data_IF_129386802643
#
_entry.id   IF_129386802643
#
_cell.length_a   1.000
_cell.length_b   1.000
_cell.length_c   1.000
_cell.angle_alpha   90.00
_cell.angle_beta   90.00
_cell.angle_gamma   90.00
#
_symmetry.space_group_name_H-M   'P 1'
#
loop_
_entity.id
_entity.type
_entity.pdbx_description
1 polymer ?
#
# COMPACT_ATOMS: atom_id res chain seq x y z
N UNK A 1 -42.66 -51.24 27.24
CA UNK A 1 -41.09 -50.85 28.68
C UNK A 1 -39.98 -51.13 27.13
N UNK A 2 -39.90 -51.34 26.11
CA UNK A 2 -38.70 -52.00 25.10
C UNK A 2 -38.55 -49.98 24.86
N UNK A 3 -38.94 -49.02 24.85
CA UNK A 3 -38.80 -47.96 23.60
C UNK A 3 -37.06 -47.35 24.32
N UNK A 4 -38.23 -47.01 25.71
CA UNK A 4 -37.17 -45.94 26.29
C UNK A 4 -36.04 -46.96 26.90
N UNK A 5 -35.26 -47.68 26.92
CA UNK A 5 -34.28 -48.59 26.82
C UNK A 5 -33.21 -48.67 25.53
N UNK A 6 -34.20 -48.44 24.29
CA UNK A 6 -33.29 -48.41 23.07
C UNK A 6 -33.44 -46.83 23.00
N UNK A 7 -33.65 -46.03 23.24
CA UNK A 7 -33.79 -44.08 23.37
C UNK A 7 -32.50 -43.75 23.98
N UNK A 8 -32.39 -44.45 24.83
CA UNK A 8 -31.57 -44.62 26.07
C UNK A 8 -29.47 -44.81 25.62
N UNK A 9 -29.69 -45.98 24.97
CA UNK A 9 -28.54 -46.79 24.14
C UNK A 9 -28.16 -46.25 23.48
N UNK A 10 -29.51 -45.33 21.99
CA UNK A 10 -28.75 -44.41 21.26
C UNK A 10 -28.71 -43.21 21.51
N UNK A 11 -28.84 -41.91 22.43
CA UNK A 11 -28.18 -41.26 22.77
C UNK A 11 -27.38 -41.06 23.99
N UNK A 12 -26.69 -42.80 24.41
CA UNK A 12 -25.66 -42.53 24.77
C UNK A 12 -24.17 -42.99 23.86
N UNK A 13 -24.81 -43.71 22.81
CA UNK A 13 -23.77 -43.51 21.48
C UNK A 13 -23.18 -42.34 21.46
N UNK A 14 -24.49 -41.57 20.88
CA UNK A 14 -24.36 -39.86 20.40
C UNK A 14 -23.87 -39.31 21.54
N UNK A 15 -23.60 -39.55 22.80
CA UNK A 15 -22.58 -39.05 24.19
C UNK A 15 -21.55 -39.65 23.49
N UNK A 16 -20.74 -40.57 23.78
CA UNK A 16 -19.90 -41.58 23.16
C UNK A 16 -18.85 -40.36 22.21
N UNK A 17 -19.71 -40.20 21.07
CA UNK A 17 -19.27 -39.16 20.17
C UNK A 17 -18.80 -37.87 20.04
N UNK A 18 -19.05 -37.26 21.61
CA UNK A 18 -18.94 -35.92 22.07
C UNK A 18 -20.06 -34.90 21.61
N UNK A 19 -21.62 -35.42 21.37
CA UNK A 19 -22.46 -34.93 21.61
C UNK A 19 -23.12 -35.02 22.44
N UNK A 20 -23.70 -33.06 23.50
CA UNK A 20 -24.22 -33.24 24.15
C UNK A 20 -26.33 -32.99 23.75
N UNK A 21 -26.39 -34.52 23.65
CA UNK A 21 -27.94 -34.47 23.33
C UNK A 21 -28.66 -34.31 24.72
N UNK A 22 -30.41 -34.39 24.39
CA UNK A 22 -31.11 -34.30 25.39
C UNK A 22 -32.09 -35.24 24.85
N UNK A 23 -33.04 -35.99 26.04
CA UNK A 23 -33.93 -37.08 25.27
C UNK A 23 -34.97 -36.23 24.58
N UNK A 24 -35.42 -36.69 23.73
CA UNK A 24 -36.77 -36.18 23.55
C UNK A 24 -37.85 -36.49 23.98
N UNK A 25 -39.16 -36.20 23.86
CA UNK A 25 -39.94 -36.25 25.21
C UNK A 25 -41.42 -35.89 23.88
N UNK A 26 -42.46 -36.50 24.52
CA UNK A 26 -43.83 -36.31 23.75
C UNK A 26 -44.16 -37.36 22.73
N UNK A 27 -45.54 -37.54 22.13
CA UNK A 27 -45.75 -38.33 20.87
C UNK A 27 -44.92 -38.61 19.85
N UNK A 28 -44.43 -37.25 19.47
CA UNK A 28 -42.92 -37.55 18.08
C UNK A 28 -41.84 -37.63 18.77
N UNK A 29 -41.28 -38.29 19.82
CA UNK A 29 -39.86 -38.45 20.27
C UNK A 29 -39.12 -39.39 19.56
N UNK A 30 -39.83 -40.15 18.48
CA UNK A 30 -39.07 -40.87 17.70
C UNK A 30 -38.39 -40.63 16.38
N UNK A 31 -39.55 -39.76 15.85
CA UNK A 31 -38.88 -38.63 14.70
C UNK A 31 -38.00 -37.35 15.24
N UNK A 32 -38.04 -36.81 16.34
CA UNK A 32 -37.11 -36.23 17.02
C UNK A 32 -35.79 -36.95 16.98
N UNK A 33 -36.23 -38.10 17.66
CA UNK A 33 -34.52 -38.66 17.71
C UNK A 33 -34.03 -39.03 16.12
N UNK A 34 -34.55 -39.72 15.20
CA UNK A 34 -34.31 -39.58 13.71
C UNK A 34 -33.88 -38.23 13.26
N UNK A 35 -34.41 -37.28 13.86
CA UNK A 35 -33.58 -35.74 13.60
C UNK A 35 -32.66 -35.82 14.30
N UNK A 36 -32.44 -35.62 15.94
CA UNK A 36 -31.24 -35.32 16.36
C UNK A 36 -29.83 -36.61 15.64
N UNK A 37 -30.33 -37.52 15.43
CA UNK A 37 -29.31 -38.77 15.16
C UNK A 37 -28.64 -37.96 13.41
N UNK A 38 -29.79 -38.28 12.49
CA UNK A 38 -29.12 -37.12 11.12
C UNK A 38 -28.32 -35.89 10.89
N UNK A 39 -28.97 -34.71 12.59
CA UNK A 39 -27.85 -33.98 12.33
C UNK A 39 -26.45 -34.17 12.98
N UNK A 40 -26.50 -34.94 13.77
CA UNK A 40 -25.14 -35.83 14.20
C UNK A 40 -24.21 -36.44 13.26
N UNK A 41 -25.07 -36.89 12.10
CA UNK A 41 -24.45 -37.55 11.29
C UNK A 41 -23.69 -36.15 10.26
N UNK A 42 -24.46 -35.76 10.17
CA UNK A 42 -24.08 -33.85 9.78
C UNK A 42 -22.96 -33.16 10.31
N UNK A 43 -23.53 -33.33 11.96
CA UNK A 43 -22.25 -32.22 12.33
C UNK A 43 -21.14 -33.03 12.68
N UNK A 44 -20.71 -34.73 12.40
CA UNK A 44 -18.93 -35.27 12.38
C UNK A 44 -19.01 -35.00 11.09
N UNK A 45 -19.18 -35.23 9.83
CA UNK A 45 -19.08 -34.55 8.38
C UNK A 45 -18.28 -33.31 8.50
N UNK A 46 -19.35 -32.19 9.22
CA UNK A 46 -18.70 -31.06 9.60
C UNK A 46 -17.63 -30.74 10.46
N UNK A 47 -17.14 -31.40 11.54
CA UNK A 47 -16.34 -31.84 12.47
C UNK A 47 -15.30 -32.13 11.48
N UNK A 48 -15.35 -32.89 10.10
CA UNK A 48 -13.82 -33.49 9.94
C UNK A 48 -13.30 -32.23 8.85
N UNK A 49 -14.43 -32.17 8.28
CA UNK A 49 -14.08 -30.51 7.60
C UNK A 49 -12.82 -29.25 7.73
N UNK A 50 -14.08 -29.12 9.38
CA UNK A 50 -13.66 -28.23 10.03
C UNK A 50 -11.81 -28.65 10.94
N UNK A 51 -12.04 -29.96 11.29
CA UNK A 51 -10.17 -30.68 11.14
C UNK A 51 -9.51 -30.01 10.46
N UNK A 52 -9.94 -30.31 9.18
CA UNK A 52 -8.80 -30.38 7.83
C UNK A 52 -8.93 -28.43 7.42
N UNK A 53 -8.92 -27.99 8.29
CA UNK A 53 -8.94 -26.06 7.65
C UNK A 53 -7.31 -26.27 8.58
N UNK A 54 -6.28 -25.19 7.48
CA UNK A 54 -5.02 -24.77 7.88
C UNK A 54 -5.21 -24.27 9.12
N UNK A 55 -3.86 -24.42 9.91
CA UNK A 55 -3.38 -23.74 10.94
C UNK A 55 -3.73 -21.90 11.37
N UNK A 56 -3.47 -21.44 10.40
CA UNK A 56 -4.21 -19.91 10.78
C UNK A 56 -5.35 -19.81 11.21
N UNK A 57 -6.45 -20.76 10.91
CA UNK A 57 -7.71 -20.48 11.16
C UNK A 57 -8.10 -21.38 12.56
N UNK A 58 -7.12 -21.46 13.26
CA UNK A 58 -7.43 -22.18 14.28
C UNK A 58 -8.09 -21.87 15.49
N UNK A 59 -8.27 -19.99 15.39
CA UNK A 59 -9.92 -19.46 16.30
C UNK A 59 -10.86 -19.59 16.08
N UNK A 60 -10.99 -19.79 14.14
CA UNK A 60 -12.44 -20.27 13.94
C UNK A 60 -12.80 -21.74 13.87
N UNK A 61 -11.49 -22.32 13.85
CA UNK A 61 -11.51 -23.71 13.95
C UNK A 61 -11.92 -24.53 15.23
N UNK A 62 -11.67 -23.78 16.66
CA UNK A 62 -11.97 -24.04 17.76
C UNK A 62 -13.85 -23.42 18.29
N UNK A 63 -13.72 -22.39 17.29
CA UNK A 63 -15.30 -21.79 17.65
C UNK A 63 -16.13 -22.51 17.01
N UNK A 64 -16.08 -23.28 15.60
CA UNK A 64 -16.69 -23.84 14.81
C UNK A 64 -17.08 -25.50 15.82
N UNK A 65 -15.97 -26.08 16.28
CA UNK A 65 -15.97 -27.35 17.26
C UNK A 65 -16.12 -27.16 18.39
N UNK A 66 -16.43 -26.16 19.24
CA UNK A 66 -17.37 -25.85 20.05
C UNK A 66 -18.71 -26.09 19.70
N UNK A 67 -19.09 -25.19 18.79
CA UNK A 67 -20.60 -24.79 18.50
C UNK A 67 -21.23 -26.58 18.16
N UNK A 68 -20.53 -27.37 17.53
CA UNK A 68 -20.64 -28.66 16.91
C UNK A 68 -20.94 -29.94 17.68
N UNK A 69 -20.49 -29.22 19.06
CA UNK A 69 -20.99 -30.17 20.16
C UNK A 69 -22.33 -30.29 20.69
N UNK A 70 -23.18 -29.57 20.22
CA UNK A 70 -24.46 -29.50 19.89
C UNK A 70 -25.15 -29.35 18.67
N UNK A 71 -25.68 -31.12 18.12
CA UNK A 71 -25.57 -31.49 16.66
C UNK A 71 -26.67 -30.61 15.82
N UNK A 72 -27.66 -29.78 16.77
CA UNK A 72 -28.50 -28.95 16.27
C UNK A 72 -28.25 -27.40 15.57
N UNK A 73 -27.00 -27.41 15.65
CA UNK A 73 -26.22 -25.64 15.36
C UNK A 73 -25.24 -26.67 14.43
N UNK A 74 -25.77 -27.49 13.64
CA UNK A 74 -24.63 -28.05 12.46
C UNK A 74 -25.27 -27.72 11.22
N UNK A 75 -25.99 -27.21 11.20
CA UNK A 75 -26.83 -26.57 9.58
C UNK A 75 -26.45 -25.19 9.56
N UNK A 76 -26.24 -24.16 10.55
CA UNK A 76 -25.92 -23.08 10.88
C UNK A 76 -24.25 -23.00 10.65
N UNK A 77 -23.50 -23.80 11.43
CA UNK A 77 -22.26 -24.34 11.31
C UNK A 77 -21.66 -24.33 9.88
N UNK A 78 -22.29 -25.19 9.15
CA UNK A 78 -22.22 -25.54 7.81
C UNK A 78 -22.15 -24.39 6.91
N UNK A 79 -23.51 -23.85 6.48
CA UNK A 79 -23.54 -22.57 6.17
C UNK A 79 -22.47 -21.46 6.37
N UNK A 80 -21.91 -21.14 7.58
CA UNK A 80 -21.16 -20.09 8.06
C UNK A 80 -19.30 -20.78 7.29
N UNK A 81 -19.44 -22.24 7.86
CA UNK A 81 -18.01 -22.95 7.04
C UNK A 81 -18.06 -22.73 5.39
N UNK A 82 -19.17 -22.92 4.53
CA UNK A 82 -19.26 -22.88 2.83
C UNK A 82 -18.99 -21.18 3.14
N UNK A 83 -19.53 -20.37 3.79
CA UNK A 83 -19.52 -19.13 3.41
C UNK A 83 -17.61 -18.82 3.16
N UNK A 84 -17.20 -19.00 4.33
CA UNK A 84 -15.74 -19.12 4.55
C UNK A 84 -15.03 -19.57 3.26
N UNK A 85 -15.09 -21.39 3.55
CA UNK A 85 -14.57 -21.98 2.23
C UNK A 85 -14.66 -21.13 0.69
N UNK A 86 -16.03 -21.00 0.49
CA UNK A 86 -16.23 -20.18 -0.89
C UNK A 86 -15.34 -18.51 -0.79
N UNK A 87 -15.21 -18.24 0.00
CA UNK A 87 -13.85 -16.95 -0.56
C UNK A 87 -12.50 -17.38 0.05
N UNK A 88 -12.41 -18.16 0.82
CA UNK A 88 -10.63 -18.56 0.78
C UNK A 88 -10.19 -19.63 -0.01
N UNK A 89 -10.60 -20.63 -0.01
CA UNK A 89 -10.54 -22.48 -0.69
C UNK A 89 -11.56 -22.86 -1.52
N UNK A 90 -12.29 -21.89 -2.48
CA UNK A 90 -13.21 -22.83 -3.04
C UNK A 90 -12.89 -24.29 -3.67
N UNK A 91 -11.46 -24.63 -3.92
CA UNK A 91 -11.35 -25.55 -5.09
C UNK A 91 -11.29 -26.84 -3.75
N UNK A 92 -11.63 -26.45 -1.90
CA UNK A 92 -11.82 -27.69 -1.52
C UNK A 92 -13.58 -28.04 -1.57
N UNK A 93 -14.45 -26.82 -2.04
CA UNK A 93 -15.41 -27.26 -2.23
C UNK A 93 -15.59 -28.14 -3.12
N UNK A 94 -15.12 -27.72 -4.24
CA UNK A 94 -15.36 -28.39 -5.84
C UNK A 94 -14.35 -30.23 -5.53
N UNK A 95 -13.28 -30.12 -4.54
CA UNK A 95 -13.02 -31.44 -4.07
C UNK A 95 -14.45 -32.79 -3.47
N UNK A 96 -14.79 -31.54 -2.68
CA UNK A 96 -15.75 -32.44 -1.86
C UNK A 96 -17.10 -33.01 -2.96
N UNK A 97 -17.51 -31.88 -3.61
CA UNK A 97 -18.39 -32.36 -4.94
C UNK A 97 -18.06 -33.72 -5.92
N UNK A 98 -16.88 -34.03 -6.38
CA UNK A 98 -16.38 -34.45 -7.02
C UNK A 98 -15.45 -35.70 -6.54
N UNK A 99 -15.38 -35.87 -5.10
CA UNK A 99 -14.70 -36.76 -4.52
C UNK A 99 -15.13 -38.23 -4.63
N UNK A 100 -16.68 -38.57 -4.81
CA UNK A 100 -16.88 -39.64 -5.60
C UNK A 100 -16.02 -40.21 -6.66
N UNK A 101 -16.30 -39.16 -7.25
CA UNK A 101 -15.49 -39.64 -8.97
C UNK A 101 -14.10 -40.45 -9.18
N UNK A 102 -13.34 -39.39 -7.64
CA UNK A 102 -12.14 -40.19 -7.46
C UNK A 102 -11.72 -40.63 -6.91
N UNK A 103 -13.11 -41.41 -5.96
CA UNK A 103 -12.40 -42.57 -5.27
C UNK A 103 -12.88 -43.85 -6.06
N UNK A 104 -13.91 -43.56 -7.16
CA UNK A 104 -14.44 -44.45 -8.38
C UNK A 104 -13.16 -44.67 -9.31
N UNK A 105 -11.61 -43.97 -9.43
CA UNK A 105 -10.77 -44.10 -10.18
C UNK A 105 -9.71 -44.85 -9.29
N UNK A 106 -10.18 -44.65 -8.00
CA UNK A 106 -8.96 -45.11 -7.33
C UNK A 106 -7.88 -44.09 -6.78
N UNK A 107 -8.21 -42.77 -7.08
CA UNK A 107 -7.02 -41.87 -6.89
C UNK A 107 -7.40 -40.88 -5.90
N UNK A 108 -8.09 -41.18 -5.01
CA UNK A 108 -8.10 -40.16 -3.63
C UNK A 108 -6.99 -39.61 -2.90
N UNK A 109 -6.33 -40.33 -3.22
CA UNK A 109 -4.52 -39.94 -2.71
C UNK A 109 -3.57 -38.95 -3.34
N UNK A 110 -4.37 -38.91 -4.44
CA UNK A 110 -3.84 -37.96 -5.89
C UNK A 110 -4.86 -36.80 -5.48
N UNK A 111 -5.73 -36.98 -4.80
CA UNK A 111 -6.58 -35.87 -4.54
C UNK A 111 -6.15 -35.11 -3.49
N UNK A 112 -6.27 -35.98 -2.44
CA UNK A 112 -5.54 -35.02 -1.35
C UNK A 112 -4.07 -34.37 -1.29
N UNK A 113 -2.90 -34.83 -2.07
CA UNK A 113 -2.25 -34.46 -2.37
C UNK A 113 -2.05 -33.04 -3.27
N UNK A 114 -2.97 -32.79 -4.09
CA UNK A 114 -3.55 -31.79 -5.08
C UNK A 114 -3.84 -30.61 -3.62
N UNK A 115 -4.76 -31.35 -2.85
CA UNK A 115 -5.44 -30.20 -2.04
C UNK A 115 -4.30 -29.32 -0.99
N UNK A 116 -3.30 -30.51 -0.71
CA UNK A 116 -2.18 -30.23 0.55
C UNK A 116 -1.10 -29.06 -0.63
N UNK A 117 -0.90 -29.60 -1.63
CA UNK A 117 -0.35 -28.30 -2.32
C UNK A 117 -0.80 -26.90 -2.95
N UNK A 118 -2.36 -26.54 -2.54
CA UNK A 118 -3.19 -25.73 -3.07
C UNK A 118 -3.59 -24.75 -1.78
N UNK A 119 -3.48 -25.58 -0.95
CA UNK A 119 -3.48 -25.22 0.48
C UNK A 119 -1.99 -24.73 1.11
N UNK A 120 -0.95 -24.78 0.80
CA UNK A 120 0.43 -24.10 0.66
C UNK A 120 0.49 -22.75 0.09
N UNK A 121 -0.93 -22.72 -0.84
CA UNK A 121 -0.09 -21.35 -1.81
C UNK A 121 -1.16 -20.74 -1.36
N UNK A 122 -0.61 -19.41 -1.55
CA UNK A 122 -2.10 -17.53 -1.32
C UNK A 122 -2.87 -18.12 -2.27
N UNK A 123 -4.04 -17.94 -1.94
CA UNK A 123 -5.71 -18.42 -2.33
C UNK A 123 -5.64 -17.55 -3.66
N UNK A 124 -5.76 -16.37 -3.55
CA UNK A 124 -5.45 -15.23 -4.72
C UNK A 124 -4.91 -16.10 -5.73
N UNK A 125 -3.54 -16.72 -5.88
CA UNK A 125 -2.79 -17.22 -6.95
C UNK A 125 -3.83 -18.48 -7.35
N UNK A 126 -4.57 -19.45 -6.75
CA UNK A 126 -5.10 -20.39 -7.01
C UNK A 126 -6.46 -20.17 -7.80
N UNK A 127 -7.20 -18.59 -6.89
CA UNK A 127 -8.12 -18.21 -8.03
C UNK A 127 -7.59 -17.61 -9.34
N UNK A 128 -6.65 -17.57 -9.54
CA UNK A 128 -6.44 -16.68 -10.64
C UNK A 128 -5.71 -17.97 -11.56
N UNK A 129 -6.20 -19.14 -11.61
CA UNK A 129 -5.73 -20.28 -12.21
C UNK A 129 -7.32 -21.26 -12.39
N UNK A 130 -8.59 -20.83 -12.78
CA UNK A 130 -9.72 -21.66 -13.55
C UNK A 130 -8.76 -22.88 -14.12
N UNK A 131 -7.99 -23.44 -14.86
CA UNK A 131 -7.32 -24.37 -15.41
C UNK A 131 -7.11 -25.49 -13.98
N UNK A 132 -6.77 -25.23 -13.63
CA UNK A 132 -6.73 -25.95 -12.04
C UNK A 132 -7.59 -26.69 -11.65
N UNK A 133 -9.41 -26.08 -11.54
CA UNK A 133 -10.22 -26.38 -10.97
C UNK A 133 -10.97 -27.33 -12.27
N UNK A 134 -10.79 -26.84 -13.54
CA UNK A 134 -11.83 -27.49 -14.35
C UNK A 134 -10.82 -29.01 -14.11
N UNK A 135 -9.42 -28.90 -13.89
CA UNK A 135 -9.01 -30.27 -14.10
C UNK A 135 -9.31 -31.36 -12.64
N UNK A 136 -9.30 -30.47 -11.41
CA UNK A 136 -9.86 -31.03 -10.49
C UNK A 136 -11.46 -31.89 -11.10
N UNK A 137 -12.54 -31.00 -11.60
CA UNK A 137 -13.45 -31.42 -11.47
C UNK A 137 -13.62 -32.99 -12.82
N UNK A 138 -12.66 -32.25 -14.26
CA UNK A 138 -12.50 -33.81 -14.91
C UNK A 138 -11.96 -34.98 -14.97
N UNK A 139 -11.32 -34.90 -13.54
CA UNK A 139 -10.30 -35.96 -13.04
C UNK A 139 -9.23 -36.25 -13.90
N UNK A 140 -8.65 -35.10 -14.27
CA UNK A 140 -7.88 -35.59 -14.71
C UNK A 140 -6.20 -36.26 -14.45
N UNK A 141 -5.45 -36.71 -15.40
CA UNK A 141 -4.97 -37.98 -14.83
C UNK A 141 -3.42 -36.17 -14.43
N UNK A 142 -2.29 -37.20 -13.20
CA UNK A 142 -1.84 -36.16 -12.74
C UNK A 142 -0.60 -35.54 -13.56
N UNK A 143 0.12 -36.40 -14.33
CA UNK A 143 0.67 -35.94 -15.33
C UNK A 143 0.57 -34.36 -16.58
N UNK A 144 -0.70 -34.19 -16.19
CA UNK A 144 -1.32 -32.67 -16.49
C UNK A 144 -1.63 -31.78 -15.73
N UNK A 145 -1.66 -32.45 -14.48
CA UNK A 145 -2.09 -31.36 -13.40
C UNK A 145 -0.78 -30.96 -12.68
N UNK A 146 0.40 -31.79 -12.98
CA UNK A 146 1.69 -30.94 -12.22
C UNK A 146 1.99 -30.12 -12.68
N UNK A 147 2.25 -29.93 -14.32
CA UNK A 147 3.04 -28.75 -15.14
C UNK A 147 1.94 -27.21 -14.57
N UNK A 148 1.06 -27.10 -14.03
CA UNK A 148 0.03 -26.16 -13.44
C UNK A 148 0.55 -26.14 -12.15
N UNK A 149 0.42 -26.92 -11.15
CA UNK A 149 1.08 -27.36 -9.91
C UNK A 149 1.68 -26.38 -9.77
N UNK A 150 2.96 -26.80 -10.59
CA UNK A 150 4.35 -26.08 -10.94
C UNK A 150 4.50 -24.57 -11.09
N UNK A 151 3.62 -24.22 -11.81
CA UNK A 151 3.30 -23.14 -12.68
C UNK A 151 2.87 -22.31 -10.84
N UNK A 152 1.97 -22.73 -10.05
CA UNK A 152 0.96 -21.80 -9.32
C UNK A 152 2.27 -21.84 -8.16
N UNK A 153 2.18 -22.60 -7.66
CA UNK A 153 3.38 -22.80 -6.80
C UNK A 153 4.78 -21.85 -7.29
N UNK A 154 5.23 -21.57 -8.32
CA UNK A 154 6.65 -20.85 -8.59
C UNK A 154 6.27 -19.50 -8.95
N UNK A 155 4.70 -19.02 -9.52
CA UNK A 155 4.12 -17.84 -9.28
C UNK A 155 3.96 -17.20 -7.67
N UNK A 156 3.65 -17.98 -6.53
CA UNK A 156 4.03 -17.88 -5.13
C UNK A 156 4.95 -17.40 -5.00
N UNK A 157 5.75 -18.74 -4.83
CA UNK A 157 7.63 -18.46 -4.79
C UNK A 157 8.37 -16.85 -5.74
N UNK A 158 7.92 -16.32 -6.44
CA UNK A 158 8.48 -15.70 -7.48
C UNK A 158 7.72 -14.09 -6.75
N UNK A 159 6.20 -14.05 -6.10
CA UNK A 159 5.77 -13.45 -5.17
C UNK A 159 6.76 -12.94 -3.76
N UNK A 160 7.07 -13.61 -3.10
CA UNK A 160 7.43 -13.81 -2.14
C UNK A 160 8.59 -13.24 -2.08
N UNK A 161 9.36 -14.01 -3.24
CA UNK A 161 10.81 -13.07 -3.09
C UNK A 161 11.14 -11.77 -3.77
N UNK A 162 9.69 -11.56 -4.67
CA UNK A 162 9.48 -9.89 -4.96
C UNK A 162 9.52 -9.12 -3.08
N UNK A 163 8.51 -9.52 -2.70
CA UNK A 163 7.99 -8.89 -1.29
C UNK A 163 9.45 -8.87 -0.50
N UNK A 164 10.45 -9.94 0.03
CA UNK A 164 11.37 -9.91 0.85
C UNK A 164 12.17 -8.64 -0.37
N UNK A 165 12.46 -9.03 -1.72
CA UNK A 165 13.64 -7.75 -2.60
C UNK A 165 13.29 -6.58 -1.87
N UNK A 166 11.51 -6.23 -1.90
CA UNK A 166 11.14 -4.90 -1.51
C UNK A 166 11.07 -4.54 0.39
N UNK A 167 11.48 -5.39 0.84
CA UNK A 167 11.21 -5.78 2.47
C UNK A 167 12.98 -5.05 2.37
N UNK A 168 13.63 -5.75 1.68
CA UNK A 168 15.56 -5.41 1.64
C UNK A 168 15.79 -4.21 1.49
N UNK A 169 14.95 -3.50 0.10
CA UNK A 169 15.51 -2.27 -0.29
C UNK A 169 14.85 -1.10 0.50
N UNK A 170 13.87 -1.73 0.93
CA UNK A 170 13.11 -0.06 1.85
C UNK A 170 13.99 -0.52 2.94
N UNK A 171 14.41 -1.14 4.19
CA UNK A 171 15.16 -1.27 5.00
C UNK A 171 16.66 -0.55 4.65
N UNK A 172 17.38 -1.06 3.67
CA UNK A 172 18.64 0.14 3.58
C UNK A 172 18.61 1.32 3.11
N UNK A 173 17.27 2.08 2.87
CA UNK A 173 16.48 3.00 2.87
C UNK A 173 16.29 3.68 4.03
N UNK A 174 16.31 2.90 4.98
CA UNK A 174 16.02 3.58 6.45
C UNK A 174 14.22 3.55 6.87
N UNK A 175 13.72 2.65 6.16
CA UNK A 175 12.09 2.44 6.26
C UNK A 175 12.08 1.35 7.61
N UNK A 176 11.00 1.78 8.78
CA UNK A 176 10.50 0.74 9.93
C UNK A 176 9.95 -0.40 8.93
N UNK A 177 10.58 -1.47 8.73
CA UNK A 177 9.74 -3.06 8.06
C UNK A 177 9.28 -4.17 9.06
N UNK A 178 9.09 -3.43 10.69
CA UNK A 178 8.44 -3.97 11.57
C UNK A 178 6.86 -4.44 11.44
N UNK A 179 6.58 -3.36 10.82
CA UNK A 179 4.69 -3.51 10.19
C UNK A 179 4.45 -5.14 9.24
N UNK A 180 5.43 -4.68 8.17
CA UNK A 180 5.38 -5.87 7.19
C UNK A 180 5.96 -7.31 7.52
N UNK A 181 6.28 -7.53 8.79
CA UNK A 181 6.56 -8.95 9.54
C UNK A 181 5.45 -9.53 9.87
N UNK A 182 3.85 -8.95 10.13
CA UNK A 182 2.94 -9.12 10.69
C UNK A 182 1.64 -9.29 9.81
N UNK A 183 0.44 -9.82 9.53
CA UNK A 183 -0.25 -10.12 8.96
C UNK A 183 -0.43 -11.23 7.82
N UNK A 184 -1.49 -11.67 6.91
CA UNK A 184 -1.64 -12.12 5.78
C UNK A 184 0.02 -12.10 4.75
N UNK A 185 -0.40 -12.66 3.72
CA UNK A 185 0.87 -12.32 2.61
C UNK A 185 0.75 -11.21 1.77
N UNK A 186 -1.36 -11.31 1.62
CA UNK A 186 -2.12 -9.97 0.92
C UNK A 186 -1.58 -8.52 1.93
N UNK A 187 -1.84 -8.38 3.02
CA UNK A 187 -1.61 -7.31 3.97
C UNK A 187 -0.31 -6.64 4.13
N UNK A 188 0.98 -7.64 4.04
CA UNK A 188 1.96 -7.42 3.92
C UNK A 188 2.92 -6.50 2.89
N UNK A 189 1.88 -7.17 1.57
CA UNK A 189 2.67 -6.72 0.06
C UNK A 189 1.82 -5.37 -0.07
N UNK A 190 0.09 -4.93 0.55
CA UNK A 190 -0.18 -3.98 0.83
C UNK A 190 0.27 -2.82 1.90
N UNK A 191 0.85 -2.99 2.46
CA UNK A 191 1.93 -2.52 3.46
C UNK A 191 3.12 -1.91 2.88
N UNK A 192 3.88 -3.07 1.91
CA UNK A 192 4.93 -2.95 1.61
C UNK A 192 4.72 -1.70 0.20
N UNK A 193 3.61 -1.92 -0.54
CA UNK A 193 3.39 -1.18 -1.63
C UNK A 193 3.05 0.68 -0.97
N UNK A 194 2.42 0.87 0.06
CA UNK A 194 2.37 1.68 0.77
C UNK A 194 3.77 2.57 1.67
N UNK A 195 4.24 2.14 1.72
CA UNK A 195 5.80 1.97 2.22
C UNK A 195 6.34 2.89 0.93
N UNK A 196 6.19 1.84 -0.25
CA UNK A 196 7.27 1.95 -1.46
C UNK A 196 6.35 3.96 -1.93
N UNK A 197 5.32 3.48 -2.15
CA UNK A 197 4.57 4.83 -2.29
C UNK A 197 5.05 5.97 -1.58
N UNK A 198 5.72 5.92 -0.24
CA UNK A 198 6.08 6.90 0.31
C UNK A 198 7.59 7.15 -0.18
N UNK A 199 8.30 6.41 0.20
CA UNK A 199 9.73 6.03 -0.99
C UNK A 199 10.11 6.85 -1.53
N UNK A 200 8.85 6.79 -3.30
CA UNK A 200 9.02 7.43 -3.95
C UNK A 200 8.63 9.16 -4.16
N UNK A 201 7.89 9.11 -3.17
CA UNK A 201 7.19 10.77 -2.83
C UNK A 201 8.64 11.12 -2.15
N UNK A 202 9.22 10.95 -1.26
CA UNK A 202 10.60 10.92 -0.45
C UNK A 202 11.92 11.21 -1.67
N UNK A 203 12.03 10.51 -2.44
CA UNK A 203 12.72 10.32 -3.71
C UNK A 203 12.88 11.42 -4.81
N UNK A 204 11.94 11.92 -4.96
CA UNK A 204 11.40 13.25 -5.37
C UNK A 204 11.96 14.19 -4.47
N UNK A 205 11.33 14.34 -3.35
CA UNK A 205 11.51 15.54 -2.34
C UNK A 205 12.89 15.74 -2.40
N UNK A 206 14.08 15.06 -2.16
CA UNK A 206 15.13 14.53 -2.15
C UNK A 206 15.93 15.07 -3.20
N UNK A 207 15.64 15.05 -4.15
CA UNK A 207 16.21 15.69 -5.85
C UNK A 207 15.81 16.77 -5.93
N UNK A 208 14.58 17.33 -5.06
CA UNK A 208 14.18 18.66 -5.37
C UNK A 208 14.92 19.59 -4.82
N UNK A 209 15.49 19.03 -3.21
CA UNK A 209 16.25 19.71 -2.60
C UNK A 209 17.17 20.16 -2.83
N UNK A 210 18.32 18.72 -3.82
CA UNK A 210 19.48 18.60 -3.98
C UNK A 210 19.64 19.42 -5.27
N UNK A 211 18.72 18.98 -6.48
CA UNK A 211 19.07 19.77 -7.33
C UNK A 211 18.61 21.86 -6.89
N UNK A 212 17.01 21.93 -6.87
CA UNK A 212 16.30 23.14 -7.05
C UNK A 212 16.20 23.79 -5.85
N UNK A 213 16.50 23.61 -4.31
CA UNK A 213 16.76 24.40 -3.03
C UNK A 213 18.13 24.63 -3.03
N UNK A 214 19.60 23.65 -3.33
CA UNK A 214 20.74 23.88 -2.27
C UNK A 214 21.31 24.44 -3.30
N UNK A 215 21.41 24.96 -4.81
CA UNK A 215 21.50 25.86 -5.17
C UNK A 215 22.05 27.35 -5.12
N UNK A 216 20.54 27.97 -4.14
CA UNK A 216 20.25 28.98 -3.78
C UNK A 216 20.64 29.07 -2.26
N UNK A 217 20.80 28.32 -1.01
CA UNK A 217 21.70 28.32 -0.27
C UNK A 217 21.49 26.74 0.65
N UNK A 218 22.77 26.60 1.07
CA UNK A 218 22.92 25.41 2.00
C UNK A 218 21.86 25.16 3.09
N UNK A 219 21.94 26.51 4.15
CA UNK A 219 20.82 26.32 5.20
C UNK A 219 19.75 25.97 5.08
N UNK A 220 18.56 26.45 3.88
CA UNK A 220 17.81 26.23 3.88
C UNK A 220 17.32 24.56 3.34
N UNK A 221 18.22 24.20 2.42
CA UNK A 221 18.42 22.81 1.97
C UNK A 221 18.58 21.76 3.05
N UNK A 222 19.82 21.93 3.70
CA UNK A 222 19.76 21.24 5.45
C UNK A 222 18.62 21.18 6.41
N UNK A 223 18.15 22.69 6.27
CA UNK A 223 16.21 22.52 7.16
C UNK A 223 15.26 21.31 6.61
N UNK A 224 15.49 21.43 4.95
CA UNK A 224 14.32 20.53 4.45
C UNK A 224 14.53 19.21 4.21
N UNK A 225 16.27 19.05 4.18
CA UNK A 225 16.82 17.38 4.62
C UNK A 225 16.11 16.79 5.85
N UNK A 226 16.22 17.94 7.27
CA UNK A 226 16.18 17.80 8.54
C UNK A 226 14.53 17.37 8.45
N UNK A 227 13.56 18.06 7.81
CA UNK A 227 11.98 17.66 7.81
C UNK A 227 11.70 16.78 6.97
N UNK A 228 11.92 15.91 5.90
CA UNK A 228 11.94 14.67 5.41
C UNK A 228 12.72 13.73 5.84
N UNK A 229 13.78 13.81 6.89
CA UNK A 229 14.12 12.83 7.57
C UNK A 229 13.30 12.66 9.02
N UNK A 230 12.84 13.72 9.34
CA UNK A 230 11.83 13.44 10.39
C UNK A 230 10.30 12.68 10.20
N UNK A 231 9.84 13.24 8.92
CA UNK A 231 8.94 12.33 8.47
C UNK A 231 9.02 10.84 7.99
N UNK A 232 9.92 10.59 7.12
CA UNK A 232 10.53 9.34 7.21
C UNK A 232 10.38 8.33 8.18
N UNK A 233 10.61 8.99 9.41
CA UNK A 233 10.40 8.28 10.91
C UNK A 233 9.59 8.36 11.46
N UNK A 234 8.74 9.36 10.96
CA UNK A 234 6.99 8.80 11.75
C UNK A 234 6.49 7.67 10.88
N UNK A 235 6.44 8.04 9.51
CA UNK A 235 5.88 6.91 8.79
C UNK A 235 4.41 6.89 8.41
N UNK A 236 4.04 9.04 8.45
CA UNK A 236 2.96 9.35 7.90
C UNK A 236 2.97 9.76 5.99
N UNK A 237 1.47 9.20 6.00
CA UNK A 237 1.67 9.75 4.47
C UNK A 237 1.50 11.49 4.27
N UNK A 238 0.17 11.73 5.29
CA UNK A 238 0.11 12.84 5.50
C UNK A 238 1.28 14.02 5.45
N UNK A 239 1.50 13.97 6.92
CA UNK A 239 3.47 14.56 7.07
C UNK A 239 4.00 14.56 6.02
N UNK A 240 4.44 13.70 5.09
CA UNK A 240 5.38 13.45 4.03
C UNK A 240 4.74 14.33 2.70
N UNK A 241 3.43 14.48 2.67
CA UNK A 241 2.49 15.43 1.40
C UNK A 241 2.88 16.84 2.08
N UNK A 242 2.72 16.96 3.34
CA UNK A 242 2.58 18.43 3.61
C UNK A 242 4.26 18.76 3.61
N UNK A 243 5.36 18.33 3.96
CA UNK A 243 6.44 18.28 3.25
C UNK A 243 7.06 18.77 1.96
N UNK A 244 6.24 17.82 1.16
CA UNK A 244 6.00 18.20 -0.48
C UNK A 244 5.98 19.11 -0.87
N UNK A 245 4.51 19.86 -0.20
CA UNK A 245 4.27 20.96 -0.82
C UNK A 245 4.80 22.04 -0.11
N UNK A 246 5.39 22.16 1.58
CA UNK A 246 6.80 22.84 1.74
C UNK A 246 7.73 22.72 0.59
N UNK A 247 8.25 22.06 0.10
CA UNK A 247 9.54 22.16 -0.65
C UNK A 247 9.32 22.50 -1.87
N UNK A 248 7.97 22.57 -2.49
CA UNK A 248 7.25 23.04 -3.55
C UNK A 248 7.05 24.61 -3.24
N UNK A 249 6.71 24.84 -2.06
CA UNK A 249 6.41 26.69 -1.84
C UNK A 249 7.71 27.08 -1.99
N UNK A 250 8.88 26.19 -1.14
CA UNK A 250 10.09 27.23 -0.76
C UNK A 250 10.82 27.20 -2.08
N UNK A 251 10.58 26.10 -3.29
CA UNK A 251 11.33 25.66 -4.84
C UNK A 251 11.16 27.06 -5.32
N UNK A 252 9.68 27.28 -5.27
CA UNK A 252 8.37 28.14 -6.38
C UNK A 252 9.26 29.67 -5.78
N UNK A 253 9.04 29.72 -4.44
CA UNK A 253 9.47 31.28 -3.82
C UNK A 253 10.87 31.76 -4.54
N UNK A 254 11.70 30.88 -4.13
CA UNK A 254 13.29 31.22 -4.65
C UNK A 254 13.31 31.13 -5.98
N UNK A 255 12.78 30.49 -6.43
CA UNK A 255 12.80 30.74 -8.48
C UNK A 255 12.20 32.23 -8.48
N UNK A 256 10.89 32.34 -8.25
CA UNK A 256 10.24 33.76 -8.42
C UNK A 256 11.19 34.95 -7.96
N UNK A 257 11.54 34.62 -6.81
CA UNK A 257 12.29 35.89 -5.98
C UNK A 257 13.57 35.88 -7.31
N UNK A 258 14.53 34.92 -7.09
CA UNK A 258 15.84 35.24 -8.66
C UNK A 258 15.57 35.56 -9.82
N UNK A 259 14.51 34.77 -10.59
CA UNK A 259 13.52 36.02 -11.74
C UNK A 259 13.28 37.27 -11.47
N UNK A 260 12.87 38.29 -10.50
CA UNK A 260 12.47 39.14 -9.75
C UNK A 260 14.03 39.93 -9.85
N UNK A 261 14.85 39.60 -9.07
CA UNK A 261 16.00 40.18 -8.91
C UNK A 261 16.79 40.06 -10.32
N UNK A 262 16.88 39.58 -11.27
CA UNK A 262 17.46 39.10 -12.84
C UNK A 262 16.72 40.26 -13.68
N UNK A 263 15.04 39.69 -13.48
CA UNK A 263 14.78 41.14 -14.40
C UNK A 263 14.93 42.40 -13.92
N UNK A 264 15.04 42.65 -12.60
CA UNK A 264 15.21 44.52 -12.08
C UNK A 264 16.85 44.86 -12.18
N UNK A 265 17.28 43.60 -12.33
CA UNK A 265 19.27 44.54 -13.10
C UNK A 265 19.31 44.34 -14.42
N UNK A 266 18.61 43.50 -15.12
CA UNK A 266 18.34 43.55 -16.88
C UNK A 266 17.46 44.98 -17.06
N UNK A 267 16.52 45.24 -16.16
CA UNK A 267 15.47 46.82 -16.60
C UNK A 267 16.70 47.65 -16.14
N UNK A 268 17.71 48.02 -15.31
CA UNK A 268 18.77 49.01 -15.08
C UNK A 268 19.54 49.10 -15.88
N UNK A 269 20.20 47.96 -16.57
CA UNK A 269 21.24 47.55 -18.11
C UNK A 269 20.79 48.45 -18.37
N UNK A 270 19.29 47.97 -19.36
CA UNK A 270 18.67 48.35 -20.31
C UNK A 270 18.61 49.90 -20.85
N UNK A 271 18.11 50.34 -18.90
CA UNK A 271 18.07 51.83 -19.02
C UNK A 271 19.44 52.52 -19.28
N UNK A 272 20.81 51.95 -19.18
CA UNK A 272 21.86 52.76 -19.17
C UNK A 272 22.90 52.20 -18.10
N UNK A 273 22.06 52.27 -16.93
CA UNK A 273 22.89 51.77 -15.54
C UNK A 273 23.91 51.01 -15.95
N UNK A 274 25.67 51.14 -15.30
CA UNK A 274 26.42 50.08 -15.17
C UNK A 274 26.25 49.37 -13.78
N UNK A 275 25.48 48.71 -13.40
CA UNK A 275 25.69 46.94 -12.60
C UNK A 275 26.68 46.45 -12.72
N UNK A 276 27.61 46.35 -11.68
CA UNK A 276 28.58 45.75 -11.84
C UNK A 276 28.60 44.39 -11.81
N UNK A 277 27.69 43.42 -12.71
CA UNK A 277 27.29 41.92 -12.59
C UNK A 277 27.39 41.82 -14.45
N UNK A 278 26.92 40.33 -14.44
CA UNK A 278 27.17 39.62 -15.79
C UNK A 278 26.10 38.72 -15.46
N UNK A 279 24.65 38.97 -16.14
CA UNK A 279 23.75 38.38 -16.47
C UNK A 279 24.38 37.43 -17.42
N UNK A 280 23.24 35.97 -17.45
CA UNK A 280 22.60 35.85 -15.93
C UNK A 280 23.74 35.38 -15.18
N UNK A 281 22.53 35.38 -13.67
CA UNK A 281 23.00 35.47 -12.15
C UNK A 281 23.25 34.00 -11.98
N UNK A 282 24.31 33.69 -11.06
CA UNK A 282 24.11 32.29 -10.51
C UNK A 282 22.97 32.34 -9.39
N UNK A 283 22.36 31.10 -9.33
CA UNK A 283 21.54 30.55 -8.15
C UNK A 283 22.05 31.04 -6.34
N UNK A 284 23.25 30.70 -6.60
CA UNK A 284 24.03 31.42 -4.96
C UNK A 284 24.05 32.65 -4.79
N UNK A 285 24.33 33.68 -5.84
CA UNK A 285 24.03 35.46 -5.95
C UNK A 285 23.15 35.57 -5.26
N UNK A 286 21.79 34.80 -5.42
CA UNK A 286 20.85 35.44 -5.77
C UNK A 286 20.84 36.49 -4.05
N UNK A 287 20.79 35.64 -2.85
CA UNK A 287 20.98 36.37 -1.44
C UNK A 287 21.62 37.62 -1.75
N UNK A 288 22.59 37.64 -2.38
CA UNK A 288 23.47 38.42 -2.19
C UNK A 288 23.01 40.30 -2.82
N UNK A 289 22.66 39.89 -3.89
CA UNK A 289 21.78 41.08 -5.07
C UNK A 289 20.51 40.91 -4.60
N UNK A 290 19.52 40.26 -3.89
CA UNK A 290 18.35 40.62 -3.40
C UNK A 290 19.12 42.09 -2.00
N UNK A 291 19.54 41.37 -1.35
CA UNK A 291 19.83 42.21 -0.15
C UNK A 291 20.59 43.73 -0.72
N UNK A 292 21.57 44.01 -2.05
CA UNK A 292 22.06 45.15 -2.75
C UNK A 292 21.02 45.95 -3.44
N UNK A 293 19.68 45.71 -3.76
CA UNK A 293 19.31 45.79 -5.19
C UNK A 293 18.24 47.15 -4.23
N UNK A 294 17.54 47.11 -2.97
CA UNK A 294 17.16 47.97 -2.60
C UNK A 294 17.94 49.61 -2.92
N UNK A 295 19.39 49.38 -1.86
CA UNK A 295 20.30 50.54 -2.29
C UNK A 295 20.56 50.75 -3.53
N UNK A 296 20.93 49.70 -4.25
CA UNK A 296 20.88 50.56 -5.96
C UNK A 296 19.78 51.25 -6.40
N UNK A 297 17.84 50.57 -6.02
CA UNK A 297 17.70 51.41 -6.14
C UNK A 297 17.04 52.94 -6.29
N UNK A 298 17.87 53.03 -5.14
CA UNK A 298 17.64 54.33 -3.94
C UNK A 298 18.57 55.09 -5.16
N UNK A 299 19.89 54.98 -5.06
CA UNK A 299 20.80 55.48 -5.85
C UNK A 299 20.32 55.96 -7.51
N UNK A 300 19.35 55.23 -8.10
CA UNK A 300 18.73 55.29 -9.14
C UNK A 300 17.61 55.97 -9.40
N UNK A 301 16.98 56.10 -8.15
CA UNK A 301 15.53 57.08 -8.25
C UNK A 301 16.35 58.41 -7.87
N UNK A 302 17.28 58.56 -6.98
CA UNK A 302 17.46 59.55 -7.02
C UNK A 302 18.37 60.30 -8.16
N UNK A 303 18.95 59.44 -8.76
CA UNK A 303 19.67 59.60 -10.09
C UNK A 303 18.67 60.62 -11.47
N UNK A 304 17.31 59.83 -11.45
CA UNK A 304 16.24 59.91 -12.27
C UNK A 304 15.47 61.31 -11.69
N UNK A 305 15.13 61.80 -10.31
CA UNK A 305 15.24 62.62 -9.74
C UNK A 305 15.72 64.35 -10.32
N UNK A 306 17.06 63.83 -10.01
CA UNK A 306 17.60 64.82 -10.24
C UNK A 306 18.16 65.69 -11.59
N UNK A 307 18.15 64.44 -12.94
CA UNK A 307 17.44 64.61 -13.96
C UNK A 307 16.37 65.11 -14.60
N UNK A 308 15.54 64.81 -14.32
CA UNK A 308 13.56 65.40 -14.36
C UNK A 308 13.99 66.85 -13.70
N UNK A 309 14.20 67.57 -12.89
CA UNK A 309 14.93 68.74 -12.02
C UNK A 309 15.84 69.25 -13.37
N UNK A 310 16.61 68.96 -13.61
CA UNK A 310 17.34 69.52 -14.72
C UNK A 310 16.93 69.55 -16.02
N UNK A 311 15.99 68.43 -16.66
CA UNK A 311 15.34 68.52 -17.79
C UNK A 311 14.33 69.67 -17.83
N UNK A 312 13.65 70.52 -16.76
CA UNK A 312 13.36 71.26 -16.46
C UNK A 312 13.85 72.55 -16.99
N UNK A 313 15.38 73.04 -16.40
CA UNK A 313 16.11 73.95 -16.32
C UNK A 313 16.86 73.66 -17.73
N UNK A 314 16.72 72.80 -18.56
CA UNK A 314 17.50 72.16 -19.78
C UNK A 314 16.23 72.60 -20.83
N UNK A 315 15.30 72.99 -20.52
CA UNK A 315 13.97 74.16 -21.65
C UNK A 315 13.92 75.09 -21.11
N UNK A 316 15.05 75.91 -20.17
CA UNK A 316 14.88 77.53 -20.18
C UNK A 316 16.18 78.02 -20.26
N UNK A 317 17.31 76.86 -20.83
CA UNK A 317 18.81 77.02 -21.34
C UNK A 317 18.62 75.56 -22.27
N UNK A 318 18.36 75.91 -23.80
CA UNK A 318 18.13 74.85 -24.69
C UNK A 318 19.74 74.53 -25.15
N UNK A 319 20.79 76.05 -25.40
CA UNK A 319 22.08 75.30 -25.33
C UNK A 319 22.62 74.32 -24.89
N UNK A 320 22.53 74.08 -23.53
CA UNK A 320 23.04 72.98 -22.66
C UNK A 320 22.73 71.81 -23.06
N UNK A 321 21.41 71.48 -23.80
CA UNK A 321 21.22 70.16 -23.90
C UNK A 321 22.20 69.30 -24.58
N UNK A 322 22.91 69.22 -25.35
CA UNK A 322 23.63 69.02 -26.51
C UNK A 322 24.88 68.29 -25.27
N UNK A 323 24.94 68.77 -24.05
CA UNK A 323 26.42 68.59 -22.79
C UNK A 323 25.24 67.80 -22.35
N UNK A 324 23.95 67.00 -22.58
CA UNK A 324 23.24 66.21 -21.21
C UNK A 324 22.65 64.89 -22.04
N UNK A 325 22.86 64.87 -23.03
CA UNK A 325 22.49 63.70 -24.15
C UNK A 325 23.64 63.25 -25.00
N UNK A 326 24.60 63.27 -24.65
CA UNK A 326 26.00 62.68 -24.98
C UNK A 326 27.15 62.25 -24.02
N UNK A 327 26.67 61.09 -23.52
CA UNK A 327 28.19 60.51 -23.32
C UNK A 327 29.22 61.30 -21.94
N UNK A 328 28.91 62.06 -21.28
CA UNK A 328 29.77 62.75 -20.30
C UNK A 328 29.27 62.42 -18.98
N UNK A 329 29.30 61.57 -17.93
CA UNK A 329 29.59 61.34 -16.69
C UNK A 329 29.87 60.12 -16.36
N UNK A 330 30.92 59.89 -16.45
CA UNK A 330 31.35 58.22 -16.12
C UNK A 330 32.38 58.67 -15.34
N UNK A 331 32.61 58.40 -13.56
CA UNK A 331 33.92 57.87 -13.37
C UNK A 331 33.81 56.67 -13.30
#
# INVERSE_FOLDING_TARGET
MDEGHAFDSRLAALRERGFEVVAPSGELASQEMLYIEEQADLASTIKSMVLDLPPHWDEQKHAFLTRLINPLEAASVEIELRQLLRHHRPWVLLAERVRGKWSEEGRTVELSRILERLDAVDDAIVMGSPRILSMIEDVSPMRNIEPILVEIERRNLDRLQALQGMMEMLSERGWDISSLHRGTIYERFEEAERIHSMDDVLSRCQRKIENGIRPFGHNIAERMWGAISSAQKAGSVQELNEIESEIDAVYSDLNRRFEAVESRIASWQSEGFQVDVRLPLLASEMIHWEQKIPTIAENIEASHAIWAQMEVHLVQWPEFRRFGGENSWAP
#
